data_IF_336463065342
#
_entry.id   IF_336463065342
#
_cell.length_a   1.000
_cell.length_b   1.000
_cell.length_c   1.000
_cell.angle_alpha   90.00
_cell.angle_beta   90.00
_cell.angle_gamma   90.00
#
_symmetry.space_group_name_H-M   'P 1'
#
loop_
_entity.id
_entity.type
_entity.pdbx_description
1 polymer ?
#
# COMPACT_ATOMS: atom_id res chain seq x y z
N UNK A 1 -0.31 21.80 5.59
CA UNK A 1 -0.43 20.98 7.01
C UNK A 1 0.37 19.70 6.22
N UNK A 2 1.01 19.33 7.52
CA UNK A 2 1.12 16.98 7.28
C UNK A 2 -0.01 16.83 7.99
N UNK A 3 -1.06 15.43 7.37
CA UNK A 3 -1.94 15.42 8.01
C UNK A 3 -1.72 14.60 9.55
N UNK A 4 -2.76 14.45 10.21
CA UNK A 4 -3.08 14.61 11.45
C UNK A 4 -2.75 12.80 11.63
N UNK A 5 -1.93 12.69 12.15
CA UNK A 5 -1.34 11.39 12.58
C UNK A 5 -2.98 10.77 13.34
N UNK A 6 -3.29 9.72 12.56
CA UNK A 6 -4.50 8.65 13.22
C UNK A 6 -3.70 7.70 12.99
N UNK A 7 -4.56 7.03 14.99
CA UNK A 7 -4.21 4.99 14.98
C UNK A 7 -4.85 4.00 13.99
N UNK A 8 -4.13 3.15 14.40
CA UNK A 8 -5.02 1.93 13.67
C UNK A 8 -6.20 2.11 14.47
N UNK A 9 -7.35 0.68 14.08
CA UNK A 9 -7.97 0.54 15.03
C UNK A 9 -8.09 -0.96 15.69
N UNK A 10 -8.48 -1.09 16.96
CA UNK A 10 -8.06 -2.49 18.23
C UNK A 10 -8.40 -3.59 16.58
N UNK A 11 -7.54 -4.49 16.97
CA UNK A 11 -7.75 -5.58 16.32
C UNK A 11 -8.18 -6.53 17.30
N UNK A 12 -9.19 -7.74 16.05
CA UNK A 12 -9.89 -8.87 17.16
C UNK A 12 -8.99 -9.79 17.59
N UNK A 13 -9.56 -10.38 18.50
CA UNK A 13 -8.88 -11.79 19.33
C UNK A 13 -8.44 -13.04 18.50
N UNK A 14 -10.20 -12.90 17.90
CA UNK A 14 -9.24 -13.95 16.69
C UNK A 14 -10.66 -13.71 15.32
N UNK A 15 -10.78 -14.70 14.72
CA UNK A 15 -11.76 -14.85 13.35
C UNK A 15 -13.17 -15.29 13.42
N UNK A 16 -13.24 -16.51 14.43
CA UNK A 16 -14.53 -16.70 14.66
C UNK A 16 -15.43 -16.38 14.72
N UNK A 17 -16.20 -16.72 14.06
CA UNK A 17 -17.66 -16.04 14.08
C UNK A 17 -17.61 -14.55 13.72
N UNK A 18 -17.01 -13.66 13.22
CA UNK A 18 -16.61 -12.56 12.58
C UNK A 18 -16.97 -12.69 11.58
N UNK A 19 -17.42 -11.48 10.76
CA UNK A 19 -17.69 -11.11 9.55
C UNK A 19 -16.66 -10.01 9.01
N UNK A 20 -15.87 -10.87 7.98
CA UNK A 20 -15.03 -10.28 7.54
C UNK A 20 -15.25 -9.88 5.65
N UNK A 21 -14.69 -8.42 5.62
CA UNK A 21 -15.08 -8.12 4.14
C UNK A 21 -14.14 -8.42 3.28
N UNK A 22 -14.12 -9.03 2.17
CA UNK A 22 -12.60 -9.15 1.28
C UNK A 22 -13.07 -7.67 -0.03
N UNK A 23 -12.40 -7.04 0.16
CA UNK A 23 -12.81 -5.69 -0.61
C UNK A 23 -11.56 -5.74 -1.51
N UNK A 24 -12.00 -5.31 -3.18
CA UNK A 24 -10.70 -5.13 -3.97
C UNK A 24 -11.09 -4.09 -5.15
N UNK A 25 -10.35 -3.66 -5.95
CA UNK A 25 -10.28 -3.25 -6.74
C UNK A 25 -11.22 -3.33 -8.01
N UNK A 26 -11.68 -4.41 -8.54
CA UNK A 26 -12.39 -4.90 -9.64
C UNK A 26 -11.54 -4.79 -10.85
N UNK A 27 -10.56 -4.64 -10.53
CA UNK A 27 -8.95 -5.50 -11.76
C UNK A 27 -8.75 -7.23 -11.98
N UNK A 28 -9.17 -7.45 -13.44
CA UNK A 28 -9.32 -9.23 -13.77
C UNK A 28 -7.92 -9.57 -13.19
N UNK A 29 -8.00 -10.70 -12.51
CA UNK A 29 -6.88 -11.50 -11.94
C UNK A 29 -6.81 -11.64 -10.36
N UNK A 30 -7.68 -10.17 -9.76
CA UNK A 30 -7.65 -9.67 -8.46
C UNK A 30 -8.55 -10.59 -7.55
N UNK A 31 -9.84 -10.92 -8.12
CA UNK A 31 -10.93 -11.61 -8.08
C UNK A 31 -10.87 -13.25 -7.28
N UNK A 32 -9.25 -13.69 -8.30
CA UNK A 32 -8.84 -15.44 -7.96
C UNK A 32 -8.02 -15.54 -6.39
N UNK A 33 -7.55 -14.44 -6.01
CA UNK A 33 -6.34 -14.77 -5.27
C UNK A 33 -7.81 -14.78 -3.81
N UNK A 34 -8.60 -13.52 -3.61
CA UNK A 34 -9.39 -13.49 -3.13
C UNK A 34 -10.64 -14.80 -2.91
N UNK A 35 -10.90 -15.38 -3.86
CA UNK A 35 -11.04 -16.79 -3.82
C UNK A 35 -10.77 -17.74 -3.36
N UNK A 36 -9.71 -18.13 -3.93
CA UNK A 36 -8.51 -18.57 -2.60
C UNK A 36 -7.94 -18.42 -1.46
N UNK A 37 -8.38 -17.39 -0.90
CA UNK A 37 -8.38 -16.63 0.02
C UNK A 37 -9.83 -16.97 1.29
N UNK A 38 -10.85 -16.88 0.44
CA UNK A 38 -12.03 -17.20 0.88
C UNK A 38 -12.31 -18.59 1.36
N UNK A 39 -11.43 -19.41 0.87
CA UNK A 39 -11.52 -20.89 0.99
C UNK A 39 -10.92 -21.43 2.08
N UNK A 40 -9.48 -20.75 1.89
CA UNK A 40 -8.55 -20.85 2.94
C UNK A 40 -9.22 -20.10 4.77
N UNK A 41 -9.78 -19.41 4.64
CA UNK A 41 -10.38 -18.38 5.55
C UNK A 41 -11.37 -19.11 5.90
N UNK A 42 -12.38 -19.99 5.29
CA UNK A 42 -13.04 -20.56 5.88
C UNK A 42 -12.63 -22.30 6.16
N UNK A 43 -11.63 -22.47 5.81
CA UNK A 43 -11.34 -23.92 5.86
C UNK A 43 -10.44 -23.19 7.73
N UNK A 44 -9.90 -22.60 8.07
CA UNK A 44 -9.46 -22.12 9.07
C UNK A 44 -10.25 -22.05 10.57
N UNK A 45 -11.33 -21.19 9.91
CA UNK A 45 -12.15 -20.41 10.90
C UNK A 45 -13.78 -20.54 10.37
N UNK A 46 -14.20 -21.92 10.24
CA UNK A 46 -15.96 -22.05 9.50
C UNK A 46 -16.74 -21.25 9.98
N UNK A 47 -17.00 -20.52 11.28
CA UNK A 47 -17.39 -20.12 11.59
C UNK A 47 -17.26 -18.50 11.70
N UNK A 48 -16.54 -18.44 10.51
CA UNK A 48 -16.26 -17.04 9.66
C UNK A 48 -16.99 -16.44 9.16
N UNK A 49 -17.89 -15.72 8.69
CA UNK A 49 -18.54 -15.11 7.72
C UNK A 49 -18.23 -14.97 6.46
N UNK A 50 -17.55 -14.78 5.31
CA UNK A 50 -16.75 -13.99 4.55
C UNK A 50 -18.04 -13.27 3.36
N UNK A 51 -17.56 -12.18 3.25
CA UNK A 51 -18.40 -10.99 2.59
C UNK A 51 -17.45 -10.33 1.31
N UNK A 52 -17.78 -10.50 0.04
CA UNK A 52 -17.11 -9.93 -1.21
C UNK A 52 -17.11 -8.82 -1.88
N UNK A 53 -17.05 -7.40 -1.85
CA UNK A 53 -16.85 -6.24 -1.87
C UNK A 53 -16.07 -5.73 -3.02
N UNK A 54 -16.32 -4.63 -4.37
CA UNK A 54 -15.94 -3.68 -5.20
C UNK A 54 -15.82 -2.42 -4.56
N UNK A 55 -14.88 -1.77 -5.08
CA UNK A 55 -14.33 -0.66 -4.72
C UNK A 55 -15.42 0.31 -5.79
N UNK A 56 -15.45 1.20 -5.05
CA UNK A 56 -17.29 2.27 -6.04
C UNK A 56 -18.05 1.84 -6.10
N UNK A 57 -18.29 0.42 -6.00
CA UNK A 57 -19.72 -0.53 -6.51
C UNK A 57 -20.42 -0.80 -4.73
N UNK A 58 -21.60 -0.40 -5.02
CA UNK A 58 -22.79 -0.98 -4.29
C UNK A 58 -22.61 -0.42 -2.81
N UNK A 59 -22.49 1.01 -2.65
CA UNK A 59 -21.59 1.42 -1.33
C UNK A 59 -21.00 0.40 -0.70
N UNK A 60 -19.85 0.11 -1.28
CA UNK A 60 -19.07 -0.98 -0.49
C UNK A 60 -18.33 -0.54 1.03
N UNK A 61 -18.03 0.70 0.89
CA UNK A 61 -17.50 1.31 1.86
C UNK A 61 -18.37 1.30 3.60
N UNK A 62 -19.77 1.76 3.17
CA UNK A 62 -20.48 2.41 4.13
C UNK A 62 -21.12 0.93 4.52
N UNK A 63 -21.61 -0.29 3.60
CA UNK A 63 -21.42 -2.08 3.96
C UNK A 63 -20.30 -2.25 4.77
N UNK A 64 -19.29 -2.24 4.70
CA UNK A 64 -18.04 -2.96 5.28
C UNK A 64 -18.05 -1.92 6.49
N UNK A 65 -18.47 -0.74 6.76
CA UNK A 65 -18.45 -0.37 8.06
C UNK A 65 -19.44 -0.59 8.52
N UNK A 66 -20.28 -0.90 8.34
CA UNK A 66 -21.60 -1.02 9.09
C UNK A 66 -22.26 -2.51 9.44
N UNK A 67 -21.05 -3.76 8.86
CA UNK A 67 -21.64 -4.91 8.16
C UNK A 67 -20.61 -5.96 9.31
N UNK A 68 -19.57 -5.37 8.94
CA UNK A 68 -17.93 -6.61 8.84
C UNK A 68 -17.58 -6.19 10.15
N UNK A 69 -16.75 -7.26 10.85
CA UNK A 69 -15.91 -6.77 11.77
C UNK A 69 -14.51 -6.48 11.56
N UNK A 70 -14.21 -6.76 10.39
CA UNK A 70 -12.61 -7.04 9.77
C UNK A 70 -13.09 -6.48 8.71
N UNK A 71 -11.70 -6.46 7.36
CA UNK A 71 -11.68 -6.38 6.41
C UNK A 71 -10.40 -6.28 5.63
N UNK A 72 -9.97 -7.10 4.47
CA UNK A 72 -9.08 -7.27 3.84
C UNK A 72 -8.98 -6.46 2.68
N UNK A 73 -8.26 -5.43 2.63
CA UNK A 73 -8.25 -5.00 1.09
C UNK A 73 -7.03 -5.66 0.15
N UNK A 74 -7.03 -6.49 -1.17
CA UNK A 74 -6.47 -6.84 -1.60
C UNK A 74 -6.77 -7.46 -3.73
N UNK A 75 -6.25 -7.24 -4.42
CA UNK A 75 -4.60 -7.22 -4.12
C UNK A 75 -4.46 -6.02 -5.17
N UNK A 76 -3.53 -4.83 -4.54
CA UNK A 76 -2.35 -3.81 -5.19
C UNK A 76 -1.56 -4.27 -5.89
N UNK A 77 -1.86 -4.55 -7.08
CA UNK A 77 -1.06 -5.43 -8.39
C UNK A 77 -0.08 -4.29 -9.06
N UNK A 78 0.09 -2.97 -8.83
CA UNK A 78 0.52 -2.06 -9.33
C UNK A 78 1.11 -1.09 -8.30
N UNK A 79 2.04 0.38 -8.19
CA UNK A 79 2.46 1.40 -7.67
C UNK A 79 1.15 2.18 -7.48
N UNK A 80 0.80 2.31 -8.25
CA UNK A 80 -0.92 2.73 -7.88
C UNK A 80 -1.86 2.20 -7.17
N UNK A 81 -2.12 0.88 -7.85
CA UNK A 81 -3.23 0.16 -6.90
C UNK A 81 -2.58 0.08 -5.58
N UNK A 82 -1.16 -0.15 -4.94
CA UNK A 82 -0.94 -0.51 -3.59
C UNK A 82 -1.21 0.70 -2.99
N UNK A 83 -1.06 2.22 -3.66
CA UNK A 83 -1.60 3.35 -3.07
C UNK A 83 -3.16 3.42 -3.19
N UNK A 84 -3.81 2.79 -3.78
CA UNK A 84 -5.50 3.38 -3.28
C UNK A 84 -5.97 1.84 -2.44
N UNK A 85 -5.36 0.76 -2.13
CA UNK A 85 -5.25 0.22 -1.10
C UNK A 85 -4.93 0.35 -0.15
N UNK A 86 -3.69 1.19 0.36
CA UNK A 86 -3.46 2.07 1.39
C UNK A 86 -4.91 3.01 1.65
N UNK A 87 -5.12 3.65 0.48
CA UNK A 87 -6.32 4.51 0.81
C UNK A 87 -7.22 4.17 1.33
N UNK A 88 -7.41 2.94 0.90
CA UNK A 88 -8.84 2.97 1.06
C UNK A 88 -8.46 1.97 2.98
N UNK A 89 -7.86 1.38 2.83
CA UNK A 89 -7.80 0.72 4.07
C UNK A 89 -7.23 1.60 5.32
N UNK A 90 -6.49 2.88 5.21
CA UNK A 90 -6.77 3.74 6.04
C UNK A 90 -7.79 4.39 6.25
N UNK A 91 -8.88 4.67 5.34
CA UNK A 91 -10.27 5.48 5.69
C UNK A 91 -11.25 4.42 6.38
N UNK A 92 -11.20 3.07 5.86
CA UNK A 92 -11.68 2.50 6.60
C UNK A 92 -11.49 2.15 8.66
N UNK A 93 -10.15 2.37 8.39
CA UNK A 93 -9.49 2.18 9.61
C UNK A 93 -9.91 3.29 10.58
N UNK A 94 -9.70 4.75 9.57
CA UNK A 94 -10.04 5.81 10.69
C UNK A 94 -11.83 5.74 10.76
N UNK A 95 -12.78 4.81 10.32
CA UNK A 95 -14.00 4.51 10.73
C UNK A 95 -14.18 3.44 11.54
N UNK A 96 -13.05 3.09 12.59
CA UNK A 96 -13.31 2.06 13.56
C UNK A 96 -13.06 0.93 12.84
N UNK A 97 -12.85 0.71 11.38
CA UNK A 97 -12.76 -1.06 11.30
C UNK A 97 -11.09 -1.41 10.94
N UNK A 98 -11.03 -2.33 11.25
CA UNK A 98 -9.82 -3.20 11.89
C UNK A 98 -8.84 -3.91 10.07
N UNK A 99 -8.54 -3.03 9.43
CA UNK A 99 -8.26 -4.19 8.16
C UNK A 99 -6.90 -3.97 7.65
N UNK A 100 -6.33 -4.74 6.77
CA UNK A 100 -5.08 -5.36 6.14
C UNK A 100 -5.22 -4.97 4.80
N UNK A 101 -4.31 -4.29 4.14
CA UNK A 101 -3.29 -3.96 2.82
C UNK A 101 -2.77 -4.95 1.89
N UNK A 102 -3.17 -5.79 1.35
CA UNK A 102 -2.52 -6.76 0.78
C UNK A 102 -1.83 -6.34 -0.67
N UNK A 103 -1.02 -6.40 -1.16
CA UNK A 103 -0.12 -5.81 -2.32
C UNK A 103 0.94 -6.37 -2.95
N UNK A 104 1.82 -6.04 -4.56
CA UNK A 104 2.83 -6.73 -4.76
C UNK A 104 4.46 -6.34 -3.97
N UNK A 105 4.85 -7.25 -3.33
CA UNK A 105 6.43 -7.23 -2.74
C UNK A 105 6.81 -6.05 -3.64
N UNK A 106 7.06 -5.93 -4.84
CA UNK A 106 7.29 -4.98 -5.72
C UNK A 106 7.51 -3.80 -5.21
N UNK A 107 5.82 -3.39 -4.90
CA UNK A 107 5.56 -2.05 -4.75
C UNK A 107 5.20 -1.60 -3.33
N UNK A 108 6.02 -2.14 -2.30
CA UNK A 108 6.25 -1.97 -0.69
C UNK A 108 6.49 -0.42 -0.64
N UNK A 109 7.32 0.07 -1.59
CA UNK A 109 7.97 1.57 -1.05
C UNK A 109 6.75 2.60 -1.47
N UNK A 110 6.14 2.17 -2.46
CA UNK A 110 4.34 3.12 -2.69
C UNK A 110 3.81 3.30 -1.50
N UNK A 111 3.21 2.14 -0.84
CA UNK A 111 2.57 1.70 -0.24
C UNK A 111 3.02 2.47 1.41
N UNK A 112 4.38 2.12 1.66
CA UNK A 112 4.72 3.12 2.60
C UNK A 112 4.29 4.45 2.63
N UNK A 113 4.80 5.23 1.29
CA UNK A 113 4.72 6.15 1.12
C UNK A 113 3.43 6.63 1.05
N UNK A 114 2.66 6.10 0.60
CA UNK A 114 0.85 6.41 0.87
C UNK A 114 0.76 6.86 2.59
N UNK A 115 1.00 5.67 3.16
CA UNK A 115 1.04 5.52 4.70
C UNK A 115 1.20 6.52 5.05
N UNK A 116 2.41 7.20 4.58
CA UNK A 116 2.89 8.07 5.81
C UNK A 116 2.05 9.39 5.27
N UNK A 117 1.46 9.98 3.80
CA UNK A 117 1.50 10.90 3.20
C UNK A 117 0.25 10.62 3.96
N UNK A 118 -0.96 9.66 4.13
CA UNK A 118 -2.20 9.43 4.63
C UNK A 118 -2.14 9.56 6.02
N UNK A 119 -1.28 9.91 7.04
CA UNK A 119 -0.96 10.16 8.63
C UNK A 119 -1.57 8.88 8.99
N UNK A 120 -1.08 7.55 8.17
CA UNK A 120 -1.20 6.29 9.25
C UNK A 120 -0.25 5.29 8.59
N UNK A 121 0.81 6.01 9.13
CA UNK A 121 2.15 4.98 8.67
C UNK A 121 2.34 3.79 9.37
N UNK A 122 1.90 3.35 10.33
CA UNK A 122 1.38 1.86 11.29
C UNK A 122 0.22 1.11 10.29
N UNK A 123 -0.86 1.69 9.61
CA UNK A 123 -1.54 0.90 8.59
C UNK A 123 -0.61 -0.59 8.06
N UNK A 124 -1.57 -1.52 8.65
CA UNK A 124 -0.97 -3.26 8.47
C UNK A 124 -1.31 -3.58 6.95
N UNK A 125 -0.11 -4.05 6.52
CA UNK A 125 0.43 -4.37 5.14
C UNK A 125 0.93 -5.45 5.10
N UNK A 126 0.42 -6.56 4.07
CA UNK A 126 1.07 -8.06 3.66
C UNK A 126 1.62 -7.92 2.67
N UNK A 127 3.05 -8.22 2.02
CA UNK A 127 3.18 -8.18 0.57
C UNK A 127 3.06 -9.61 0.49
N UNK A 128 2.50 -9.79 -0.91
CA UNK A 128 2.39 -11.06 -1.65
C UNK A 128 3.63 -10.68 -2.84
N UNK A 129 4.00 -12.42 -2.73
CA UNK A 129 5.01 -12.64 -3.75
C UNK A 129 4.69 -11.83 -5.14
N UNK A 130 5.28 -10.90 -5.84
CA UNK A 130 4.63 -10.72 -7.19
C UNK A 130 5.18 -11.82 -7.90
N UNK A 131 6.20 -12.35 -7.91
CA UNK A 131 6.82 -13.65 -8.77
C UNK A 131 5.60 -14.76 -9.00
N UNK A 132 5.09 -14.75 -8.02
CA UNK A 132 4.25 -16.13 -8.07
C UNK A 132 2.77 -15.39 -8.28
N UNK A 133 2.38 -14.40 -8.08
CA UNK A 133 0.71 -13.92 -7.99
C UNK A 133 0.51 -13.28 -9.48
N UNK A 134 1.45 -12.78 -10.32
CA UNK A 134 1.18 -12.32 -11.54
C UNK A 134 1.08 -13.61 -12.80
N UNK A 135 2.08 -14.73 -13.03
CA UNK A 135 1.55 -15.85 -13.85
C UNK A 135 0.66 -16.19 -13.19
N UNK A 136 0.08 -16.80 -12.34
CA UNK A 136 -0.91 -17.83 -12.05
C UNK A 136 -2.01 -16.92 -11.62
N UNK A 137 -2.42 -15.55 -12.00
CA UNK A 137 -3.86 -15.00 -11.67
C UNK A 137 -5.00 -15.07 -12.66
N UNK A 138 -4.89 -17.25 -13.07
CA UNK A 138 -5.96 -17.12 -13.92
C UNK A 138 -7.00 -17.74 -13.48
N UNK A 139 -6.87 -18.72 -12.30
CA UNK A 139 -8.17 -19.03 -11.40
C UNK A 139 -7.67 -19.51 -10.01
N UNK A 140 -8.42 -19.82 -8.65
CA UNK A 140 -8.33 -19.16 -7.92
C UNK A 140 -8.05 -20.70 -7.28
N UNK A 141 -7.87 -21.89 -8.13
CA UNK A 141 -6.64 -22.85 -7.70
C UNK A 141 -5.23 -22.58 -7.80
N UNK A 142 -4.91 -22.15 -9.47
CA UNK A 142 -3.64 -21.59 -9.91
C UNK A 142 -2.90 -20.38 -8.70
N UNK A 143 -3.99 -19.79 -7.92
CA UNK A 143 -3.42 -18.71 -6.85
C UNK A 143 -3.38 -19.28 -5.25
N UNK A 144 -3.95 -20.74 -5.41
CA UNK A 144 -4.07 -21.00 -4.05
C UNK A 144 -2.61 -21.44 -3.15
N UNK A 145 -1.77 -21.56 -4.11
CA UNK A 145 -0.49 -21.50 -3.44
C UNK A 145 0.49 -20.40 -3.34
N UNK A 146 -0.23 -19.23 -3.80
CA UNK A 146 0.79 -18.20 -3.46
C UNK A 146 -0.64 -17.30 -2.33
N UNK A 147 -1.68 -18.10 -2.20
CA UNK A 147 -2.92 -17.42 -1.27
C UNK A 147 -2.53 -18.12 0.15
N UNK A 148 -2.09 -18.80 -0.04
CA UNK A 148 -1.40 -20.14 1.85
C UNK A 148 -0.08 -19.41 2.06
N UNK A 149 0.59 -18.85 1.42
CA UNK A 149 1.88 -18.62 1.97
C UNK A 149 1.70 -17.00 2.44
N UNK A 150 0.61 -16.27 2.13
CA UNK A 150 -0.05 -15.07 3.06
C UNK A 150 -0.47 -15.12 4.16
N UNK A 151 -1.08 -15.98 4.22
CA UNK A 151 -2.42 -16.13 4.60
C UNK A 151 -2.38 -16.11 6.19
N UNK A 152 -1.34 -16.66 6.93
CA UNK A 152 -0.97 -16.32 8.56
C UNK A 152 -1.02 -14.98 8.81
N UNK A 153 0.04 -14.39 7.72
CA UNK A 153 0.23 -13.00 7.43
C UNK A 153 -0.45 -12.04 8.14
N UNK A 154 -2.09 -12.29 6.70
CA UNK A 154 -2.93 -11.70 6.78
C UNK A 154 -3.91 -12.03 7.88
N UNK A 155 -3.85 -13.01 8.90
CA UNK A 155 -4.33 -13.26 9.80
C UNK A 155 -3.86 -12.51 11.00
N UNK A 156 -2.47 -12.76 11.36
CA UNK A 156 -1.58 -12.04 12.26
C UNK A 156 -2.11 -10.67 12.04
N UNK A 157 -2.08 -9.94 10.81
CA UNK A 157 -2.16 -8.61 11.11
C UNK A 157 -3.94 -8.13 11.09
N UNK A 158 -5.19 -9.17 11.57
CA UNK A 158 -6.14 -8.65 11.66
C UNK A 158 -6.41 -8.74 13.06
N UNK A 159 -5.39 -10.06 13.83
CA UNK A 159 -5.67 -9.92 15.21
C UNK A 159 -4.71 -9.60 16.55
N UNK A 160 -3.80 -9.51 15.69
CA UNK A 160 -1.97 -9.26 16.78
C UNK A 160 -2.56 -8.09 17.24
N UNK A 161 -2.94 -8.01 18.33
CA UNK A 161 -2.95 -6.75 19.12
C UNK A 161 -1.79 -5.52 18.86
N UNK A 162 -2.28 -3.70 19.09
CA UNK A 162 -1.70 -2.61 18.81
C UNK A 162 -0.58 -2.99 19.39
N UNK A 163 0.29 -2.81 18.93
CA UNK A 163 1.89 -2.46 19.83
C UNK A 163 2.11 -1.39 20.02
N UNK A 164 2.63 -1.14 21.26
CA UNK A 164 2.71 0.33 21.72
C UNK A 164 4.03 1.21 20.73
N UNK A 165 4.70 0.84 19.72
CA UNK A 165 5.35 1.03 18.70
C UNK A 165 4.74 1.54 17.05
N UNK A 166 3.42 0.53 16.76
CA UNK A 166 2.26 1.29 15.96
C UNK A 166 1.47 2.93 16.62
N UNK A 167 1.37 2.95 17.81
CA UNK A 167 0.39 3.66 18.23
C UNK A 167 1.83 5.10 18.18
N UNK A 168 2.66 4.79 18.67
CA UNK A 168 3.99 5.98 18.59
C UNK A 168 4.44 6.28 17.39
N UNK A 169 4.07 5.68 16.22
CA UNK A 169 4.24 5.77 14.98
C UNK A 169 3.98 7.08 14.15
N UNK A 170 5.44 8.22 14.53
CA UNK A 170 5.47 9.53 13.70
C UNK A 170 5.30 9.53 12.39
N UNK A 171 5.09 10.40 11.29
CA UNK A 171 4.96 10.72 9.85
C UNK A 171 6.99 11.05 9.94
N UNK A 172 7.31 10.12 8.81
CA UNK A 172 8.73 9.95 8.37
C UNK A 172 8.11 11.80 8.14
N UNK A 173 9.58 12.67 8.56
CA UNK A 173 9.70 13.75 8.53
C UNK A 173 9.59 13.99 7.02
N UNK A 174 8.62 15.21 6.69
CA UNK A 174 8.79 15.38 5.15
C UNK A 174 9.63 16.15 5.30
N UNK A 175 10.94 15.82 4.31
CA UNK A 175 12.04 16.99 3.78
C UNK A 175 11.24 18.19 3.03
N UNK A 176 11.16 19.12 3.61
CA UNK A 176 10.58 20.70 3.38
C UNK A 176 10.58 20.40 1.26
N UNK A 177 11.67 19.73 0.75
CA UNK A 177 11.94 19.41 -0.47
C UNK A 177 12.77 18.20 -0.90
N UNK A 178 13.09 18.38 -2.44
CA UNK A 178 14.73 17.66 -2.26
C UNK A 178 15.65 18.51 -2.02
N UNK A 179 16.93 18.09 -1.53
CA UNK A 179 18.23 18.71 -0.92
C UNK A 179 18.62 19.85 -2.12
N UNK A 180 18.53 20.91 -2.22
CA UNK A 180 19.10 22.05 -3.07
C UNK A 180 20.46 21.43 -3.42
N UNK A 181 20.96 21.33 -4.31
CA UNK A 181 22.17 20.90 -5.26
C UNK A 181 22.57 21.82 -5.59
N UNK A 182 23.72 22.51 -4.79
CA UNK A 182 24.46 23.96 -5.59
C UNK A 182 25.42 23.00 -6.43
N UNK A 183 25.46 23.90 -7.71
CA UNK A 183 26.92 23.21 -8.28
C UNK A 183 27.80 24.50 -8.86
N UNK A 184 29.37 24.52 -8.97
CA UNK A 184 30.16 25.15 -8.82
C UNK A 184 31.25 24.60 -9.78
N UNK A 185 31.54 25.82 -10.29
CA UNK A 185 33.07 25.60 -11.18
C UNK A 185 33.45 27.06 -11.65
N UNK A 186 34.88 26.48 -11.81
CA UNK A 186 35.57 27.99 -12.49
C UNK A 186 35.07 28.87 -13.46
N UNK A 187 34.22 28.17 -14.43
CA UNK A 187 33.59 28.49 -15.64
C UNK A 187 32.68 27.95 -15.71
N UNK A 188 31.40 28.48 -16.76
CA UNK A 188 29.89 27.96 -17.06
C UNK A 188 30.08 26.48 -17.01
N UNK A 189 31.19 26.42 -18.53
CA UNK A 189 31.69 25.16 -19.12
C UNK A 189 32.01 24.54 -17.98
N UNK A 190 32.51 24.43 -17.10
CA UNK A 190 33.23 23.87 -15.77
C UNK A 190 32.04 23.55 -14.83
N UNK A 191 31.09 24.51 -14.05
CA UNK A 191 29.82 23.92 -13.98
C UNK A 191 28.90 23.00 -14.40
N UNK A 192 29.13 23.01 -15.68
CA UNK A 192 27.76 22.35 -16.50
C UNK A 192 28.35 20.79 -16.61
N UNK A 193 29.68 20.53 -17.16
CA UNK A 193 30.47 19.69 -16.98
C UNK A 193 29.90 18.38 -15.44
N UNK A 194 30.03 19.24 -14.19
CA UNK A 194 29.52 18.86 -13.31
C UNK A 194 27.98 18.81 -13.06
N UNK A 195 27.50 19.11 -13.56
CA UNK A 195 25.98 19.18 -13.44
C UNK A 195 25.59 18.01 -14.28
N UNK A 196 26.09 17.46 -15.34
CA UNK A 196 25.87 16.44 -16.11
C UNK A 196 26.84 15.22 -15.74
N UNK A 197 27.47 14.99 -14.87
CA UNK A 197 28.18 14.32 -14.06
C UNK A 197 27.62 13.77 -12.98
N UNK A 198 26.97 14.51 -12.03
CA UNK A 198 25.86 14.25 -10.87
C UNK A 198 24.92 13.77 -11.39
N UNK A 199 24.18 14.15 -12.42
CA UNK A 199 22.88 13.81 -13.04
C UNK A 199 23.04 12.15 -13.61
N UNK A 200 24.46 12.16 -14.37
CA UNK A 200 24.72 10.94 -15.17
C UNK A 200 24.97 9.28 -13.50
N UNK A 201 25.66 9.87 -13.17
CA UNK A 201 26.02 9.11 -12.02
C UNK A 201 25.00 9.03 -10.81
N UNK A 202 23.61 9.46 -10.45
CA UNK A 202 22.51 9.66 -9.80
C UNK A 202 21.46 9.29 -11.14
N UNK A 203 21.39 8.54 -12.56
CA UNK A 203 20.37 8.01 -13.23
C UNK A 203 19.58 9.20 -13.25
N UNK A 204 19.79 10.83 -13.44
CA UNK A 204 18.78 11.82 -13.05
C UNK A 204 18.37 12.37 -14.19
N UNK A 205 18.33 11.84 -15.24
CA UNK A 205 18.17 12.04 -16.52
C UNK A 205 17.17 11.16 -17.02
N UNK A 206 16.36 11.70 -18.39
CA UNK A 206 15.53 10.68 -18.88
C UNK A 206 16.50 10.23 -20.53
N UNK A 207 17.28 10.31 -20.60
CA UNK A 207 18.12 10.01 -21.54
C UNK A 207 18.13 10.90 -22.73
N UNK A 208 17.83 11.78 -22.42
CA UNK A 208 17.85 13.28 -23.12
C UNK A 208 18.94 14.43 -22.87
N UNK A 209 19.37 15.35 -23.36
CA UNK A 209 20.57 16.00 -23.12
C UNK A 209 19.82 17.06 -21.56
N UNK A 210 20.66 16.53 -21.36
CA UNK A 210 20.31 17.48 -19.82
C UNK A 210 21.27 19.08 -19.69
N UNK A 211 20.20 20.04 -19.91
CA UNK A 211 20.37 21.61 -19.90
C UNK A 211 20.23 22.20 -18.58
N UNK A 212 21.05 22.59 -17.72
CA UNK A 212 21.03 23.67 -16.26
C UNK A 212 19.47 24.55 -16.64
N UNK A 213 18.79 25.04 -15.83
CA UNK A 213 17.76 26.31 -16.08
C UNK A 213 18.28 27.38 -16.05
N UNK A 214 17.70 27.91 -16.84
CA UNK A 214 18.44 29.53 -16.66
C UNK A 214 17.83 29.92 -15.55
N UNK A 215 18.47 31.17 -15.12
CA UNK A 215 17.68 32.18 -13.78
C UNK A 215 16.61 32.88 -14.72
N UNK A 216 15.95 33.18 -15.43
CA UNK A 216 14.50 33.55 -16.07
C UNK A 216 13.57 32.61 -15.82
N UNK A 217 13.97 31.64 -15.90
CA UNK A 217 13.24 29.88 -15.56
C UNK A 217 13.30 29.87 -14.52
N UNK A 218 14.03 30.31 -13.03
CA UNK A 218 13.90 29.77 -11.98
C UNK A 218 13.16 30.57 -11.04
N UNK A 219 13.60 32.34 -11.11
CA UNK A 219 13.45 33.40 -10.57
C UNK A 219 11.76 34.00 -10.51
N UNK A 220 10.84 33.33 -11.68
CA UNK A 220 9.38 33.13 -11.82
C UNK A 220 8.40 33.18 -10.80
#
# INVERSE_FOLDING_TARGET
MPPEISMISPRLDDLSNKKIGLLYAGKSGGEFFLDALEILLKEKYPSATISRYTRWQDNAEERIVKVEDAFVYAVGDAGQAAWDSITWTTRLEKLGKPGVAVFGDRVLYNAKLAANQLGMPSVRMVALPGMEFYPNRASAETLMPTAKTVLDDIIDALTRPVEPAEINAGHSQKKAGPDLVKITGDSFESAYEKFYQLYMDNDWGDGLPLVPPTRHNVDQ
#
